data_IF_506770548299
#
_entry.id   IF_506770548299
#
_cell.length_a   1.000
_cell.length_b   1.000
_cell.length_c   1.000
_cell.angle_alpha   90.00
_cell.angle_beta   90.00
_cell.angle_gamma   90.00
#
_symmetry.space_group_name_H-M   'P 1'
#
loop_
_entity.id
_entity.type
_entity.pdbx_description
1 polymer ?
#
# COMPACT_ATOMS: atom_id res chain seq x y z
N UNK A 1 19.35 -26.61 -2.95
CA UNK A 1 19.01 -25.38 -3.27
C UNK A 1 19.80 -24.31 -4.06
N UNK A 2 20.06 -23.52 -4.95
CA UNK A 2 20.56 -22.93 -5.66
C UNK A 2 20.38 -21.51 -4.66
N UNK A 3 22.24 -21.27 -4.26
CA UNK A 3 22.00 -20.05 -3.23
C UNK A 3 22.49 -18.88 -4.16
N UNK A 4 22.29 -19.11 -5.70
CA UNK A 4 22.26 -17.51 -6.49
C UNK A 4 20.90 -17.14 -6.56
N UNK A 5 20.71 -15.62 -6.41
CA UNK A 5 19.32 -15.52 -6.71
C UNK A 5 19.41 -14.85 -8.30
N UNK A 6 17.89 -14.92 -8.39
CA UNK A 6 17.98 -15.26 -9.76
C UNK A 6 16.61 -13.25 -10.15
N UNK A 7 17.03 -13.65 -11.76
CA UNK A 7 16.05 -12.84 -12.28
C UNK A 7 14.49 -12.06 -11.89
N UNK A 8 14.02 -13.46 -11.53
CA UNK A 8 12.27 -13.64 -11.08
C UNK A 8 12.41 -13.20 -9.31
N UNK A 9 13.16 -13.61 -8.88
CA UNK A 9 13.52 -12.92 -7.60
C UNK A 9 13.52 -11.49 -7.28
N UNK A 10 14.40 -11.10 -8.10
CA UNK A 10 14.12 -9.95 -8.28
C UNK A 10 12.89 -9.02 -9.07
N UNK A 11 12.57 -9.49 -9.68
CA UNK A 11 11.56 -9.00 -10.27
C UNK A 11 9.67 -9.09 -9.34
N UNK A 12 10.49 -10.07 -8.34
CA UNK A 12 9.30 -10.11 -7.31
C UNK A 12 9.54 -9.19 -5.98
N UNK A 13 11.00 -8.68 -5.98
CA UNK A 13 11.49 -8.30 -5.08
C UNK A 13 11.31 -6.56 -5.40
N UNK A 14 11.43 -6.10 -6.46
CA UNK A 14 10.94 -4.86 -7.30
C UNK A 14 9.00 -4.71 -7.08
N UNK A 15 8.34 -5.71 -7.24
CA UNK A 15 7.66 -5.69 -7.42
C UNK A 15 6.56 -5.58 -6.00
N UNK A 16 6.73 -6.11 -5.07
CA UNK A 16 6.71 -5.72 -3.78
C UNK A 16 7.24 -4.21 -3.25
N UNK A 17 8.20 -3.98 -3.24
CA UNK A 17 8.74 -1.98 -3.59
C UNK A 17 7.72 -1.93 -3.94
N UNK A 18 8.07 -1.85 -5.61
CA UNK A 18 6.23 -0.80 -5.96
C UNK A 18 5.59 -0.77 -5.48
N UNK A 19 4.44 -1.73 -4.85
CA UNK A 19 3.35 -1.62 -4.02
C UNK A 19 3.09 -0.92 -2.78
N UNK A 20 4.15 -1.15 -2.53
CA UNK A 20 4.60 -0.84 -0.95
C UNK A 20 4.99 0.91 -1.27
N UNK A 21 5.25 1.34 -1.77
CA UNK A 21 6.12 2.91 -1.98
C UNK A 21 5.33 3.40 -3.10
N UNK A 22 4.62 4.09 -2.22
CA UNK A 22 3.29 4.76 -3.02
C UNK A 22 2.71 6.05 -2.51
N UNK A 23 1.25 6.64 -2.37
CA UNK A 23 0.99 7.80 -1.42
C UNK A 23 1.37 7.48 -0.19
N UNK A 24 1.61 6.20 0.12
CA UNK A 24 1.34 6.22 2.34
C UNK A 24 2.74 6.94 2.00
N UNK A 25 4.32 6.30 1.43
CA UNK A 25 5.70 6.71 1.87
C UNK A 25 5.71 8.44 1.69
N UNK A 26 4.58 9.23 0.74
CA UNK A 26 4.98 10.36 0.30
C UNK A 26 4.06 11.12 1.47
N UNK A 27 2.96 10.36 2.18
CA UNK A 27 2.10 11.08 3.53
C UNK A 27 3.08 10.89 4.63
N UNK A 28 3.86 9.90 4.83
CA UNK A 28 4.29 9.41 6.13
C UNK A 28 4.98 10.63 6.74
N UNK A 29 5.81 11.39 6.15
CA UNK A 29 6.79 12.14 6.53
C UNK A 29 5.89 13.16 6.99
N UNK A 30 5.18 13.55 6.76
CA UNK A 30 3.62 14.82 7.22
C UNK A 30 2.85 14.07 8.19
N UNK A 31 2.92 13.03 8.28
CA UNK A 31 2.13 12.20 9.84
C UNK A 31 3.17 12.69 11.24
N UNK A 32 4.22 11.95 10.97
CA UNK A 32 5.06 11.53 11.63
C UNK A 32 5.97 12.93 11.94
N UNK A 33 6.04 13.73 10.91
CA UNK A 33 6.64 15.35 11.61
C UNK A 33 5.48 15.98 12.43
N UNK A 34 4.23 16.04 12.20
CA UNK A 34 3.41 16.55 13.23
C UNK A 34 3.01 15.77 14.71
N UNK A 35 3.67 14.55 14.46
CA UNK A 35 3.35 13.49 15.64
C UNK A 35 5.13 13.63 16.10
N UNK A 36 5.98 14.08 16.49
CA UNK A 36 7.42 14.47 16.99
C UNK A 36 8.37 13.38 16.79
N UNK A 37 9.84 13.68 17.32
CA UNK A 37 10.73 12.74 17.06
C UNK A 37 10.78 11.51 17.87
N UNK A 38 10.14 11.36 18.79
CA UNK A 38 10.15 10.18 19.36
C UNK A 38 9.40 9.06 18.88
N UNK A 39 7.99 9.38 18.00
CA UNK A 39 7.11 8.66 17.00
C UNK A 39 7.79 8.24 16.00
N UNK A 40 8.64 9.27 15.70
CA UNK A 40 9.67 8.87 14.55
C UNK A 40 10.35 7.56 14.49
N UNK A 41 11.26 7.99 16.05
CA UNK A 41 12.53 7.03 16.69
C UNK A 41 11.80 5.81 16.29
N UNK A 42 10.14 5.52 17.34
CA UNK A 42 9.85 4.57 17.41
C UNK A 42 8.91 3.79 16.27
N UNK A 43 8.81 4.33 15.33
CA UNK A 43 8.50 4.35 13.84
C UNK A 43 9.31 3.27 12.81
N UNK A 44 10.72 4.00 13.15
CA UNK A 44 11.49 3.33 12.37
C UNK A 44 12.38 1.92 13.00
N UNK A 45 12.06 1.90 14.22
CA UNK A 45 12.47 0.63 15.18
C UNK A 45 11.49 -0.74 14.44
N UNK A 46 10.03 -0.24 14.34
CA UNK A 46 9.41 -0.99 14.33
C UNK A 46 9.33 -1.48 12.92
N UNK A 47 9.26 -0.43 11.87
CA UNK A 47 9.07 -0.76 10.50
C UNK A 47 9.30 -1.81 10.02
N UNK A 48 10.44 -2.55 9.88
CA UNK A 48 10.78 -3.57 9.72
C UNK A 48 10.08 -5.24 10.15
N UNK A 49 10.12 -5.01 11.59
CA UNK A 49 9.48 -6.16 12.04
C UNK A 49 7.95 -5.98 11.41
N UNK A 50 6.94 -4.94 11.88
CA UNK A 50 5.68 -4.88 11.54
C UNK A 50 5.44 -4.78 9.78
N UNK A 51 6.34 -4.83 9.25
CA UNK A 51 6.17 -4.96 7.51
C UNK A 51 6.53 -5.91 7.37
N UNK A 52 7.56 -6.99 8.31
CA UNK A 52 7.69 -8.26 7.87
C UNK A 52 6.49 -9.47 8.18
N UNK A 53 6.88 -9.96 9.72
CA UNK A 53 5.96 -10.46 10.38
C UNK A 53 4.82 -10.59 9.79
N UNK A 54 3.60 -9.81 9.40
CA UNK A 54 2.52 -9.68 9.01
C UNK A 54 2.23 -10.27 7.61
N UNK A 55 2.96 -9.44 6.60
CA UNK A 55 2.72 -10.36 5.21
C UNK A 55 3.31 -11.33 5.24
N UNK A 56 4.49 -12.08 6.45
CA UNK A 56 4.78 -13.70 5.87
C UNK A 56 3.70 -14.03 6.43
N UNK A 57 2.97 -14.12 8.11
CA UNK A 57 1.94 -14.26 8.02
C UNK A 57 0.77 -14.41 7.10
N UNK A 58 0.69 -13.93 6.42
CA UNK A 58 -0.48 -13.80 5.47
C UNK A 58 -0.23 -15.07 4.14
N UNK A 59 1.08 -14.93 3.79
CA UNK A 59 1.77 -15.50 2.74
C UNK A 59 1.61 -17.10 3.25
N UNK A 60 1.85 -17.29 5.04
CA UNK A 60 1.85 -18.68 5.33
C UNK A 60 0.62 -18.80 5.12
N UNK A 61 -0.42 -18.26 5.16
CA UNK A 61 -1.88 -18.21 5.27
C UNK A 61 -2.59 -19.09 4.74
N UNK A 62 -2.16 -18.52 2.95
CA UNK A 62 -2.19 -18.90 1.59
C UNK A 62 -1.73 -20.11 1.10
N UNK A 63 -0.52 -19.96 1.53
CA UNK A 63 0.18 -21.53 1.32
C UNK A 63 -0.04 -22.42 1.78
N UNK A 64 -0.81 -22.54 2.84
CA UNK A 64 -0.76 -23.61 3.79
C UNK A 64 -2.07 -23.98 3.31
N UNK A 65 -3.13 -23.11 2.52
CA UNK A 65 -4.61 -23.42 1.84
C UNK A 65 -4.13 -24.57 1.24
N UNK A 66 -5.55 -25.88 1.55
CA UNK A 66 -5.25 -27.16 0.23
C UNK A 66 -6.45 -26.46 -0.94
N UNK A 67 -6.34 -25.02 -1.47
CA UNK A 67 -7.27 -24.15 -2.50
C UNK A 67 -6.50 -24.70 -4.22
N UNK A 68 -7.72 -24.54 -5.05
CA UNK A 68 -6.98 -25.08 -6.32
C UNK A 68 -6.31 -24.29 -6.75
N UNK A 69 -5.58 -24.10 -8.09
CA UNK A 69 -4.55 -23.71 -8.56
C UNK A 69 -5.15 -22.01 -8.95
N UNK A 70 -4.42 -21.08 -8.43
CA UNK A 70 -4.53 -19.87 -8.83
C UNK A 70 -5.59 -18.69 -7.93
N UNK A 71 -6.16 -19.54 -7.24
CA UNK A 71 -7.18 -19.44 -5.73
C UNK A 71 -6.09 -18.67 -5.04
N UNK A 72 -6.01 -17.39 -4.26
CA UNK A 72 -4.96 -16.81 -3.30
C UNK A 72 -5.88 -16.28 -1.66
N UNK A 73 -6.27 -15.54 -1.52
CA UNK A 73 -6.40 -15.07 -0.23
C UNK A 73 -7.67 -15.37 -0.15
N UNK A 74 -8.77 -15.55 -1.10
CA UNK A 74 -10.35 -15.48 -1.09
C UNK A 74 -10.55 -17.05 -1.24
N UNK A 75 -9.46 -17.50 -1.61
CA UNK A 75 -9.98 -19.05 -2.10
C UNK A 75 -9.47 -19.49 -0.36
N UNK A 76 -7.89 -19.38 0.02
CA UNK A 76 -7.73 -19.51 1.87
C UNK A 76 -8.70 -19.08 2.74
N UNK A 77 -9.44 -17.58 2.54
CA UNK A 77 -10.45 -18.20 3.75
C UNK A 77 -11.90 -18.82 3.45
N UNK A 78 -12.35 -19.02 2.36
CA UNK A 78 -13.31 -20.06 2.15
C UNK A 78 -12.60 -21.14 2.45
N UNK A 79 -11.67 -21.63 2.21
CA UNK A 79 -11.39 -23.18 2.48
C UNK A 79 -11.35 -23.11 4.18
N UNK A 80 -10.70 -22.13 5.18
CA UNK A 80 -10.48 -22.35 6.31
C UNK A 80 -11.51 -21.91 7.30
N UNK A 81 -12.91 -20.96 6.74
CA UNK A 81 -13.86 -20.59 7.65
C UNK A 81 -15.16 -20.23 6.56
N UNK A 82 -15.07 -21.44 5.84
CA UNK A 82 -16.23 -21.96 5.05
C UNK A 82 -17.08 -20.49 4.36
N UNK A 83 -18.01 -21.04 3.86
CA UNK A 83 -18.41 -20.10 2.61
C UNK A 83 -18.75 -19.03 3.00
N UNK A 84 -19.92 -18.90 4.02
CA UNK A 84 -20.40 -17.78 4.99
C UNK A 84 -19.32 -16.74 5.22
N UNK A 85 -18.34 -17.23 6.24
CA UNK A 85 -17.19 -16.28 6.99
C UNK A 85 -16.31 -16.03 5.99
N UNK A 86 -16.08 -16.84 5.37
CA UNK A 86 -15.06 -16.44 3.93
C UNK A 86 -15.30 -15.31 2.74
N UNK A 87 -16.86 -15.36 2.65
CA UNK A 87 -17.50 -14.58 1.85
C UNK A 87 -17.51 -12.98 2.26
N UNK A 88 -17.80 -12.79 3.97
CA UNK A 88 -17.70 -11.52 4.63
C UNK A 88 -15.93 -10.67 4.46
N UNK A 89 -15.60 -12.26 4.96
CA UNK A 89 -13.43 -11.82 4.95
C UNK A 89 -13.49 -11.13 3.65
N UNK A 90 -13.76 -11.34 2.70
CA UNK A 90 -13.44 -11.04 0.90
C UNK A 90 -14.34 -9.96 0.55
N UNK A 91 -15.08 -9.75 1.58
CA UNK A 91 -16.21 -8.28 0.98
C UNK A 91 -15.45 -7.50 1.93
N UNK A 92 -14.97 -7.61 2.92
CA UNK A 92 -13.81 -6.33 3.39
C UNK A 92 -12.55 -6.53 3.10
N UNK A 93 -12.02 -7.62 2.29
CA UNK A 93 -10.77 -7.97 1.81
C UNK A 93 -10.97 -6.86 0.67
N UNK A 94 -11.90 -6.95 -0.26
CA UNK A 94 -12.43 -6.06 -1.27
C UNK A 94 -12.34 -4.51 -1.23
N UNK A 95 -13.16 -4.40 0.09
CA UNK A 95 -13.69 -2.83 0.28
C UNK A 95 -12.58 -2.23 0.97
N UNK A 96 -11.30 -2.81 1.67
CA UNK A 96 -10.03 -2.25 1.84
C UNK A 96 -9.44 -1.58 0.77
N UNK A 97 -9.12 -2.54 -0.10
CA UNK A 97 -8.14 -2.57 -1.05
C UNK A 97 -8.90 -1.62 -2.30
N UNK A 98 -9.92 -1.87 -2.74
CA UNK A 98 -10.77 -0.74 -3.38
C UNK A 98 -10.78 0.55 -2.69
N UNK A 99 -10.85 0.61 -1.65
CA UNK A 99 -10.81 2.25 -1.05
C UNK A 99 -9.08 3.24 -1.34
N UNK A 100 -8.20 2.05 -1.56
CA UNK A 100 -6.75 2.03 -1.35
C UNK A 100 -6.42 2.81 -3.03
N UNK A 101 -7.01 1.52 -4.11
CA UNK A 101 -7.30 2.07 -5.86
C UNK A 101 -7.86 3.15 -5.78
N UNK A 102 -9.08 3.53 -4.96
CA UNK A 102 -9.69 4.82 -5.16
C UNK A 102 -8.89 6.09 -4.89
N UNK A 103 -8.10 6.07 -3.47
CA UNK A 103 -7.42 7.37 -3.18
C UNK A 103 -5.91 7.39 -4.10
N UNK A 104 -5.49 6.05 -5.09
CA UNK A 104 -4.52 6.36 -5.62
C UNK A 104 -4.91 6.89 -6.91
N UNK A 105 -5.73 6.69 -7.89
CA UNK A 105 -6.82 7.06 -8.74
C UNK A 105 -6.84 8.87 -8.95
N UNK A 106 -7.56 9.22 -7.53
CA UNK A 106 -7.96 10.37 -6.89
C UNK A 106 -6.52 11.20 -7.24
N UNK A 107 -5.70 10.50 -6.77
CA UNK A 107 -4.44 11.17 -6.08
C UNK A 107 -3.52 11.69 -7.30
N UNK A 108 -3.59 10.63 -8.43
CA UNK A 108 -3.15 10.85 -9.71
C UNK A 108 -3.78 11.89 -10.17
N UNK A 109 -5.26 11.56 -10.59
CA UNK A 109 -6.20 12.93 -10.89
C UNK A 109 -5.78 14.48 -10.61
N UNK A 110 -5.27 14.18 -9.50
CA UNK A 110 -5.25 15.22 -8.84
C UNK A 110 -3.95 16.39 -8.74
N UNK A 111 -2.91 15.02 -8.97
CA UNK A 111 -1.72 15.61 -9.37
C UNK A 111 -1.64 16.57 -10.59
N UNK A 112 -2.01 15.24 -11.86
CA UNK A 112 -2.35 15.77 -13.16
C UNK A 112 -2.72 17.29 -13.49
N UNK A 113 -3.96 17.39 -12.95
CA UNK A 113 -5.24 18.46 -12.98
C UNK A 113 -4.43 19.61 -12.22
N UNK A 114 -3.72 19.87 -11.18
CA UNK A 114 -2.94 20.58 -10.26
C UNK A 114 -1.78 21.57 -11.05
N UNK A 115 -1.27 20.40 -12.30
CA UNK A 115 -0.03 21.17 -13.16
C UNK A 115 -0.65 21.62 -14.30
N UNK A 116 -1.70 20.81 -14.94
CA UNK A 116 -2.92 21.92 -15.79
C UNK A 116 -3.27 22.77 -15.37
N UNK A 117 -3.81 22.74 -14.39
CA UNK A 117 -4.60 24.47 -13.39
C UNK A 117 -3.40 25.98 -13.77
N UNK A 118 -1.87 25.57 -13.73
CA UNK A 118 -0.88 26.79 -13.98
C UNK A 118 -0.79 27.02 -15.16
N UNK A 119 -1.51 26.62 -16.60
CA UNK A 119 -1.63 27.12 -18.01
C UNK A 119 -3.01 26.95 -18.52
N UNK A 120 -4.58 26.31 -17.32
CA UNK A 120 -5.66 26.44 -18.21
C UNK A 120 -6.54 26.39 -16.84
N UNK A 121 -7.56 27.24 -17.07
CA UNK A 121 -8.81 26.55 -16.10
C UNK A 121 -9.17 25.58 -15.96
N UNK A 122 -9.40 24.76 -14.88
CA UNK A 122 -10.05 23.45 -14.99
C UNK A 122 -11.64 23.66 -14.46
N UNK A 123 -12.17 23.09 -15.16
CA UNK A 123 -13.56 22.79 -15.52
C UNK A 123 -13.80 21.47 -14.85
N UNK A 124 -15.14 20.62 -14.55
CA UNK A 124 -15.59 19.66 -14.54
C UNK A 124 -15.07 18.38 -15.95
N UNK A 125 -15.27 19.43 -17.09
CA UNK A 125 -15.21 18.77 -18.42
C UNK A 125 -13.70 17.64 -18.98
N UNK A 126 -12.38 18.79 -18.08
CA UNK A 126 -11.03 18.83 -17.99
C UNK A 126 -10.93 17.66 -16.97
N UNK A 127 -11.62 17.54 -16.10
CA UNK A 127 -10.98 16.51 -14.86
C UNK A 127 -12.07 15.65 -14.78
N UNK A 128 -12.80 15.12 -15.33
CA UNK A 128 -13.53 13.87 -16.51
C UNK A 128 -12.41 13.20 -17.36
N UNK A 129 -12.50 14.53 -18.23
CA UNK A 129 -11.02 13.71 -19.40
C UNK A 129 -9.86 13.05 -18.81
N UNK A 130 -9.34 13.75 -17.81
CA UNK A 130 -7.86 13.65 -16.93
C UNK A 130 -8.19 11.94 -16.58
N UNK A 131 -9.34 12.00 -15.39
CA UNK A 131 -9.66 10.60 -14.36
C UNK A 131 -10.15 9.44 -15.72
N UNK A 132 -11.09 9.93 -16.68
CA UNK A 132 -11.09 8.81 -17.95
C UNK A 132 -9.69 8.50 -18.25
N UNK A 133 -8.61 9.27 -18.96
CA UNK A 133 -7.31 8.60 -19.67
C UNK A 133 -6.24 7.62 -17.98
N UNK A 134 -6.79 8.43 -17.34
CA UNK A 134 -5.74 7.85 -16.07
C UNK A 134 -6.53 6.56 -15.52
N UNK A 135 -7.77 6.17 -15.49
CA UNK A 135 -8.55 5.04 -15.70
C UNK A 135 -8.15 4.18 -16.65
N UNK A 136 -8.26 4.42 -17.83
CA UNK A 136 -8.06 3.52 -18.85
C UNK A 136 -6.33 3.51 -19.22
N UNK A 137 -5.80 4.46 -19.05
CA UNK A 137 -3.81 3.75 -19.63
C UNK A 137 -3.64 2.92 -17.87
N UNK A 138 -4.41 2.73 -17.14
CA UNK A 138 -4.25 2.38 -15.75
C UNK A 138 -4.50 0.93 -15.91
N UNK A 139 -5.70 0.41 -16.51
CA UNK A 139 -6.64 -0.39 -16.83
C UNK A 139 -5.85 -1.21 -18.05
N UNK A 140 -5.42 -0.55 -19.17
CA UNK A 140 -4.42 -0.93 -20.03
C UNK A 140 -3.38 -1.88 -20.01
N UNK A 141 -2.79 -0.97 -19.08
CA UNK A 141 -1.59 -2.36 -18.53
C UNK A 141 -2.09 -3.03 -17.82
N UNK A 142 -2.82 -2.96 -17.42
CA UNK A 142 -3.11 -3.96 -16.08
C UNK A 142 -4.07 -5.57 -16.87
N UNK A 143 -4.68 -5.30 -18.19
CA UNK A 143 -4.81 -6.00 -19.17
C UNK A 143 -4.15 -6.77 -20.18
N UNK A 144 -2.73 -5.72 -20.22
CA UNK A 144 -2.03 -6.84 -20.77
C UNK A 144 -1.39 -8.28 -20.25
N UNK A 145 -1.86 -8.77 -18.63
CA UNK A 145 -1.81 -9.74 -18.04
C UNK A 145 -0.48 -9.27 -17.29
N UNK A 146 -0.91 -10.45 -16.35
CA UNK A 146 0.11 -10.68 -14.88
C UNK A 146 1.63 -10.04 -15.30
N UNK A 147 2.64 -11.27 -16.01
CA UNK A 147 3.93 -10.70 -16.57
C UNK A 147 3.99 -9.27 -16.82
N UNK A 148 3.57 -8.83 -17.71
CA UNK A 148 3.51 -7.35 -18.04
C UNK A 148 3.38 -6.35 -17.53
N UNK A 149 2.26 -6.77 -16.33
CA UNK A 149 2.26 -5.33 -15.29
C UNK A 149 3.24 -5.76 -14.67
N UNK A 150 3.94 -6.88 -14.24
CA UNK A 150 4.61 -7.06 -12.85
C UNK A 150 6.37 -6.10 -13.55
N UNK A 151 6.41 -6.45 -14.95
CA UNK A 151 7.72 -5.72 -15.73
C UNK A 151 7.32 -4.26 -16.09
N UNK A 152 5.74 -3.59 -16.58
CA UNK A 152 6.24 -2.43 -16.20
C UNK A 152 5.88 -1.65 -14.68
N UNK A 153 5.51 -2.23 -13.46
CA UNK A 153 5.71 -1.95 -12.26
C UNK A 153 7.28 -1.91 -11.77
N UNK A 154 7.95 -3.12 -12.30
CA UNK A 154 9.35 -3.38 -11.97
C UNK A 154 10.33 -2.27 -12.53
N UNK A 155 10.18 -1.96 -14.17
CA UNK A 155 11.30 -1.13 -14.65
C UNK A 155 10.81 0.58 -14.24
N UNK A 156 9.20 0.73 -13.61
CA UNK A 156 9.33 1.96 -12.75
C UNK A 156 10.01 2.23 -11.35
N UNK A 157 10.00 0.88 -10.78
CA UNK A 157 10.79 1.34 -9.57
C UNK A 157 11.97 1.72 -9.82
N UNK A 158 12.63 1.32 -10.37
CA UNK A 158 14.54 2.22 -10.56
C UNK A 158 13.95 3.34 -10.55
N UNK A 159 13.97 4.50 -11.38
CA UNK A 159 14.15 5.44 -11.24
C UNK A 159 12.94 6.54 -10.01
N UNK A 160 12.36 5.25 -9.10
CA UNK A 160 11.75 5.46 -8.12
C UNK A 160 13.00 5.71 -6.75
N UNK A 161 13.16 4.31 -6.58
CA UNK A 161 14.75 4.58 -5.95
C UNK A 161 15.49 5.42 -5.75
N UNK A 162 16.31 5.58 -7.44
CA UNK A 162 17.35 6.41 -7.50
C UNK A 162 16.81 7.91 -7.13
N UNK A 163 15.51 7.96 -7.26
CA UNK A 163 15.22 9.79 -7.23
C UNK A 163 15.01 9.95 -5.72
N UNK A 164 13.68 8.36 -4.86
CA UNK A 164 14.03 9.29 -3.24
C UNK A 164 15.73 9.01 -2.66
N UNK A 165 16.15 8.06 -3.53
CA UNK A 165 17.90 8.41 -2.75
C UNK A 165 18.38 10.02 -3.08
N UNK A 166 18.38 9.83 -4.49
CA UNK A 166 18.83 11.40 -5.03
C UNK A 166 18.31 12.56 -3.86
N UNK A 167 16.90 12.44 -3.49
CA UNK A 167 16.67 13.31 -3.34
C UNK A 167 16.86 13.60 -2.03
N UNK A 168 17.04 11.90 -0.89
CA UNK A 168 17.09 12.40 0.37
C UNK A 168 18.83 12.53 0.79
N UNK A 169 19.79 12.35 -0.26
CA UNK A 169 21.19 12.36 -0.54
C UNK A 169 21.14 14.31 -0.49
N UNK A 170 20.10 14.95 -1.67
CA UNK A 170 20.16 16.47 -1.66
C UNK A 170 20.37 16.88 -0.06
N UNK A 171 18.89 16.34 0.46
CA UNK A 171 18.39 17.29 1.62
C UNK A 171 19.01 17.32 2.82
N UNK A 172 20.46 16.05 2.65
CA UNK A 172 21.39 16.11 3.41
C UNK A 172 22.25 17.38 3.87
N UNK A 173 22.45 18.55 2.34
CA UNK A 173 23.27 19.61 3.09
C UNK A 173 22.06 20.99 3.76
N UNK A 174 20.81 20.57 4.04
CA UNK A 174 19.68 21.43 4.29
C UNK A 174 18.99 20.69 5.45
N UNK A 175 19.90 19.58 6.44
CA UNK A 175 19.46 18.73 7.38
C UNK A 175 19.93 20.10 8.97
N UNK A 176 18.62 19.72 9.56
CA UNK A 176 18.73 20.99 10.88
C UNK A 176 18.22 19.83 12.32
N UNK A 177 19.39 19.31 12.93
CA UNK A 177 19.36 18.03 14.00
C UNK A 177 18.28 19.02 14.63
N UNK A 178 18.32 20.33 14.80
CA UNK A 178 16.94 21.16 16.01
C UNK A 178 15.64 20.57 15.38
N UNK A 179 15.22 20.57 14.33
CA UNK A 179 14.01 20.53 14.20
C UNK A 179 12.99 18.70 14.34
N UNK A 180 14.28 18.02 15.09
CA UNK A 180 13.75 16.76 15.71
C UNK A 180 14.11 17.08 17.60
N UNK A 181 15.14 17.40 17.62
CA UNK A 181 15.32 17.58 19.08
C UNK A 181 14.76 18.42 19.91
N UNK A 182 13.99 19.70 19.85
CA UNK A 182 12.90 20.15 19.96
C UNK A 182 11.83 19.93 20.72
N UNK A 183 11.41 18.64 20.14
CA UNK A 183 10.57 17.79 20.24
C UNK A 183 10.46 16.24 21.36
N UNK A 184 11.74 16.59 22.28
CA UNK A 184 11.52 14.65 22.44
C UNK A 184 11.07 14.82 23.86
N UNK A 185 9.85 14.98 24.10
CA UNK A 185 9.17 15.04 25.63
C UNK A 185 8.50 12.91 25.18
N UNK A 186 8.79 12.23 26.60
CA UNK A 186 7.95 11.24 26.56
C UNK A 186 7.02 11.02 28.04
N UNK A 187 5.39 11.82 27.30
CA UNK A 187 4.91 12.08 28.03
C UNK A 187 3.48 11.50 27.19
N UNK A 188 1.96 11.74 28.13
CA UNK A 188 0.76 10.65 27.46
C UNK A 188 0.37 11.76 26.15
N UNK A 189 0.70 12.66 25.77
CA UNK A 189 0.43 13.01 24.18
C UNK A 189 1.77 12.22 23.55
N UNK A 190 2.63 12.21 23.51
CA UNK A 190 3.77 11.43 22.80
C UNK A 190 3.37 9.59 22.56
N UNK A 191 2.46 8.91 23.95
CA UNK A 191 2.21 7.96 23.53
C UNK A 191 0.52 8.02 22.69
N UNK A 192 -0.44 8.58 23.17
CA UNK A 192 -1.16 9.59 21.74
C UNK A 192 -0.96 9.20 20.41
N UNK A 193 -0.11 10.09 20.24
CA UNK A 193 0.68 10.81 19.07
C UNK A 193 1.12 8.97 18.54
N UNK A 194 1.75 7.81 19.03
CA UNK A 194 1.96 6.93 18.75
C UNK A 194 0.95 6.48 18.67
N UNK A 195 0.13 6.06 19.16
CA UNK A 195 -1.18 5.29 18.91
C UNK A 195 -1.88 5.48 17.82
N UNK A 196 -2.22 7.14 17.04
CA UNK A 196 -2.70 7.97 16.20
C UNK A 196 -2.09 7.53 14.87
N UNK A 197 -0.87 7.32 15.10
CA UNK A 197 0.39 6.70 13.57
C UNK A 197 -0.01 5.54 13.35
N UNK A 198 0.16 4.60 13.93
CA UNK A 198 -0.27 2.90 13.66
C UNK A 198 -1.37 3.39 12.20
N UNK A 199 -2.18 3.81 11.67
CA UNK A 199 -2.84 3.77 11.01
C UNK A 199 -2.42 3.59 9.38
N UNK A 200 -1.48 4.85 9.67
CA UNK A 200 -0.68 5.51 8.65
C UNK A 200 0.81 4.67 8.60
N UNK A 201 1.21 4.08 9.63
CA UNK A 201 2.27 2.90 8.98
C UNK A 201 1.59 2.01 8.26
N UNK A 202 0.68 1.31 9.20
CA UNK A 202 -0.01 0.05 8.45
C UNK A 202 -0.03 0.38 6.60
N UNK A 203 -0.80 1.29 6.65
CA UNK A 203 -1.05 1.87 4.86
C UNK A 203 0.18 2.33 4.08
N UNK A 204 1.57 2.83 5.07
CA UNK A 204 2.53 3.16 4.08
C UNK A 204 3.34 2.00 4.01
N UNK A 205 3.59 0.76 4.68
CA UNK A 205 3.83 -0.08 4.55
C UNK A 205 3.59 -1.51 3.96
N UNK A 206 2.27 -1.47 4.13
CA UNK A 206 1.49 -2.56 3.48
C UNK A 206 1.36 -2.82 2.15
N UNK A 207 1.31 -3.75 1.16
CA UNK A 207 1.69 -4.42 -0.27
C UNK A 207 0.64 -5.46 0.34
N UNK A 208 -0.59 -5.57 0.81
CA UNK A 208 -1.39 -7.21 1.00
C UNK A 208 -1.94 -7.38 -0.58
N UNK A 209 -2.11 -6.80 -1.15
CA UNK A 209 -2.65 -7.30 -2.39
C UNK A 209 -1.66 -8.26 -3.19
N UNK A 210 -0.82 -7.45 -3.64
CA UNK A 210 0.22 -7.96 -4.48
C UNK A 210 0.91 -9.89 -3.85
N UNK A 211 0.80 -9.55 -2.24
CA UNK A 211 1.12 -10.88 -1.47
C UNK A 211 -0.10 -12.27 -1.83
N UNK A 212 -1.09 -11.78 -2.26
CA UNK A 212 -1.96 -12.91 -2.92
C UNK A 212 -1.22 -13.43 -4.07
N UNK A 213 -0.96 -12.49 -4.77
CA UNK A 213 -0.73 -12.63 -6.37
C UNK A 213 0.63 -13.36 -5.93
N UNK A 214 1.61 -13.01 -5.34
CA UNK A 214 2.99 -13.52 -5.42
C UNK A 214 2.87 -14.80 -4.53
N UNK A 215 2.09 -15.09 -3.89
CA UNK A 215 1.90 -16.35 -2.91
C UNK A 215 1.81 -17.31 -3.73
N UNK A 216 0.86 -17.19 -4.84
CA UNK A 216 -0.16 -18.09 -5.66
C UNK A 216 1.48 -18.31 -6.58
N UNK A 217 2.39 -17.09 -7.15
CA UNK A 217 3.02 -17.73 -8.54
C UNK A 217 4.14 -18.21 -7.84
N UNK A 218 4.80 -18.41 -6.69
CA UNK A 218 5.13 -19.22 -5.76
C UNK A 218 5.15 -20.64 -6.00
N UNK A 219 3.95 -20.82 -5.14
CA UNK A 219 3.23 -22.05 -4.89
C UNK A 219 3.08 -22.43 -6.45
N UNK A 220 2.74 -22.21 -7.55
CA UNK A 220 2.51 -22.55 -9.29
C UNK A 220 4.05 -23.16 -9.36
N UNK A 221 5.38 -22.21 -8.96
CA UNK A 221 6.45 -22.25 -9.40
C UNK A 221 7.51 -23.24 -8.97
N UNK A 222 6.94 -23.57 -7.52
CA UNK A 222 7.83 -24.28 -6.56
C UNK A 222 7.06 -24.80 -5.64
N UNK A 223 6.29 -25.46 -5.51
CA UNK A 223 5.51 -26.07 -4.72
C UNK A 223 5.65 -26.22 -3.17
N UNK A 224 6.21 -27.24 -2.87
CA UNK A 224 6.89 -27.01 -1.72
C UNK A 224 7.53 -26.42 -1.00
N UNK A 225 8.72 -25.95 -1.60
CA UNK A 225 9.81 -25.09 -1.76
C UNK A 225 9.20 -23.26 -1.76
N UNK A 226 8.07 -23.17 -1.93
CA UNK A 226 7.26 -21.72 -2.03
C UNK A 226 7.63 -20.75 -0.99
N UNK A 227 7.19 -21.42 -0.04
CA UNK A 227 7.54 -20.94 1.39
C UNK A 227 8.85 -20.38 1.74
N UNK A 228 9.85 -21.14 1.21
CA UNK A 228 11.50 -20.66 1.46
C UNK A 228 11.60 -20.00 0.36
N UNK A 229 11.29 -20.01 -0.52
CA UNK A 229 11.58 -18.60 -1.98
C UNK A 229 10.65 -17.60 -1.52
N UNK A 230 9.47 -17.45 -0.66
CA UNK A 230 8.76 -16.11 -0.30
C UNK A 230 9.53 -15.72 0.47
N UNK A 231 9.80 -16.16 2.13
CA UNK A 231 10.80 -15.53 2.78
C UNK A 231 11.73 -15.18 2.66
N UNK A 232 12.87 -15.67 1.60
CA UNK A 232 13.83 -15.21 0.56
C UNK A 232 13.95 -13.92 0.39
N UNK A 233 12.85 -13.52 -0.53
CA UNK A 233 12.15 -12.68 -1.22
C UNK A 233 11.86 -11.39 -0.42
N UNK A 234 10.85 -11.51 0.24
CA UNK A 234 10.21 -10.95 1.14
C UNK A 234 11.53 -10.29 2.05
N UNK A 235 12.32 -11.06 2.78
CA UNK A 235 13.38 -9.99 3.18
C UNK A 235 14.18 -9.29 2.69
N UNK A 236 14.58 -9.60 1.25
CA UNK A 236 15.45 -8.18 1.01
C UNK A 236 14.78 -7.45 -0.07
N UNK A 237 13.42 -7.42 -0.23
CA UNK A 237 12.65 -6.07 -0.68
C UNK A 237 12.06 -5.87 0.33
N UNK A 238 11.79 -6.18 1.85
CA UNK A 238 11.40 -5.15 2.91
C UNK A 238 12.58 -4.54 3.76
N UNK A 239 13.72 -5.29 3.42
CA UNK A 239 14.74 -4.64 4.07
C UNK A 239 15.20 -3.18 3.43
N UNK A 240 15.18 -2.80 2.23
CA UNK A 240 15.40 -2.33 0.95
C UNK A 240 14.36 -1.04 1.10
N UNK A 241 12.79 -1.70 1.28
CA UNK A 241 11.55 -0.64 1.77
C UNK A 241 12.10 0.27 2.98
N UNK A 242 12.30 -0.67 3.72
CA UNK A 242 12.73 0.13 4.89
C UNK A 242 13.64 1.00 5.16
N UNK A 243 14.76 0.70 4.61
CA UNK A 243 16.05 1.76 4.36
C UNK A 243 15.51 2.98 3.77
N UNK A 244 14.91 2.58 2.33
CA UNK A 244 14.45 3.91 1.45
C UNK A 244 13.95 4.56 1.81
N UNK A 245 12.40 4.07 2.27
CA UNK A 245 11.54 4.73 2.84
C UNK A 245 11.83 5.91 4.19
N UNK A 246 12.41 5.10 5.18
CA UNK A 246 12.98 5.86 6.14
C UNK A 246 13.93 6.66 6.14
N UNK A 247 14.82 6.59 5.48
CA UNK A 247 16.18 7.21 4.55
C UNK A 247 15.08 8.76 4.35
N UNK A 248 14.17 8.53 3.74
CA UNK A 248 13.88 9.62 2.60
C UNK A 248 12.68 10.07 3.68
N UNK A 249 12.14 9.89 5.22
CA UNK A 249 11.29 10.46 5.37
C UNK A 249 12.33 11.05 6.67
N UNK A 250 13.10 10.70 6.92
CA UNK A 250 14.53 11.63 8.16
C UNK A 250 15.05 12.66 7.22
N UNK A 251 15.21 12.43 6.02
CA UNK A 251 15.74 13.44 5.11
C UNK A 251 14.68 14.58 4.80
N UNK A 252 13.43 13.99 4.66
CA UNK A 252 12.30 15.40 4.68
C UNK A 252 12.30 16.04 6.41
N UNK A 253 12.44 15.40 7.12
CA UNK A 253 12.16 15.84 8.55
C UNK A 253 12.87 16.34 9.00
N UNK A 254 14.52 16.06 8.46
CA UNK A 254 15.36 17.13 9.22
C UNK A 254 15.45 18.34 8.13
N UNK A 255 14.93 18.52 7.22
CA UNK A 255 15.45 19.59 5.97
C UNK A 255 13.72 20.62 6.02
N UNK A 256 12.81 19.95 6.24
CA UNK A 256 11.39 20.97 6.08
C UNK A 256 10.87 21.41 7.43
N UNK A 257 10.70 22.78 7.70
CA UNK A 257 10.40 23.49 9.02
C UNK A 257 8.84 22.63 8.99
N UNK A 258 8.38 22.43 10.66
CA UNK A 258 7.36 22.01 10.51
C UNK A 258 6.10 22.96 10.26
N UNK A 259 5.94 24.19 10.13
CA UNK A 259 5.49 24.63 9.32
C UNK A 259 4.29 24.49 8.25
N UNK A 260 5.66 24.30 6.88
CA UNK A 260 5.11 24.05 5.81
C UNK A 260 4.76 22.31 5.18
N UNK A 261 5.05 21.44 7.10
CA UNK A 261 4.27 20.23 7.31
C UNK A 261 3.47 20.35 7.26
N UNK A 262 2.59 21.31 7.99
CA UNK A 262 1.27 21.60 8.77
C UNK A 262 0.56 22.11 7.72
N UNK A 263 1.13 23.28 6.98
CA UNK A 263 0.27 23.75 5.84
C UNK A 263 -0.24 22.56 4.70
N UNK A 264 1.02 21.54 4.42
CA UNK A 264 0.58 20.49 3.61
C UNK A 264 -0.20 19.49 4.36
N UNK A 265 -0.64 19.39 5.12
CA UNK A 265 -1.63 18.36 6.18
C UNK A 265 -2.80 18.79 6.24
N UNK A 266 -2.57 19.97 6.28
CA UNK A 266 -3.73 21.01 5.69
C UNK A 266 -4.68 20.55 4.83
N UNK A 267 -4.00 20.89 3.31
CA UNK A 267 -4.37 21.31 2.42
C UNK A 267 -4.34 20.07 1.64
N UNK A 268 -3.61 19.10 2.53
CA UNK A 268 -3.79 17.69 1.91
C UNK A 268 -2.71 17.07 0.83
N UNK A 269 -2.02 17.57 0.83
CA UNK A 269 -0.86 17.46 -0.24
C UNK A 269 0.67 16.61 -0.13
N UNK A 270 1.03 16.17 -1.28
CA UNK A 270 2.08 15.29 -0.69
C UNK A 270 3.31 16.05 0.04
N UNK A 271 4.49 15.36 0.89
CA UNK A 271 5.27 16.11 0.71
C UNK A 271 6.14 16.62 0.03
N UNK A 272 6.62 16.19 -1.40
CA UNK A 272 7.07 16.90 -1.99
C UNK A 272 6.43 18.26 -3.01
N UNK A 273 5.32 18.40 -1.94
CA UNK A 273 4.28 19.71 -2.62
C UNK A 273 5.17 20.57 -1.55
N UNK A 274 5.06 19.73 -0.15
CA UNK A 274 5.74 21.15 0.74
C UNK A 274 7.00 21.56 0.64
N UNK A 275 7.83 20.41 -0.09
CA UNK A 275 9.46 20.78 -0.84
C UNK A 275 9.44 21.72 -1.40
N UNK A 276 8.20 21.67 -2.23
CA UNK A 276 8.26 22.69 -3.84
C UNK A 276 7.95 24.04 -3.56
N UNK A 277 7.46 24.27 -1.98
CA UNK A 277 7.03 24.98 -1.38
C UNK A 277 7.54 26.29 -1.00
N UNK A 278 9.07 25.61 -0.11
CA UNK A 278 10.04 25.83 0.66
C UNK A 278 10.58 27.38 0.01
N UNK A 279 11.01 28.76 0.07
CA UNK A 279 11.38 30.02 -0.71
C UNK A 279 12.59 29.50 -1.40
N UNK A 280 13.21 28.44 -1.38
CA UNK A 280 14.67 28.31 -1.88
C UNK A 280 14.39 26.84 -2.76
N UNK A 281 13.12 26.20 -3.04
CA UNK A 281 13.00 25.38 -3.60
C UNK A 281 13.41 25.46 -5.21
N UNK A 282 14.17 24.39 -5.33
CA UNK A 282 14.58 24.50 -6.79
C UNK A 282 13.66 24.05 -8.20
N UNK A 283 13.50 24.73 -9.17
CA UNK A 283 12.74 24.55 -10.36
C UNK A 283 12.33 23.23 -10.63
N UNK A 284 13.31 22.74 -10.65
CA UNK A 284 13.27 20.96 -10.80
C UNK A 284 12.27 20.12 -9.91
N UNK A 285 12.27 20.98 -8.75
CA UNK A 285 11.72 19.91 -7.76
C UNK A 285 10.24 19.68 -7.78
N UNK A 286 9.53 21.17 -8.17
CA UNK A 286 8.05 20.95 -8.30
C UNK A 286 7.80 20.18 -9.77
N UNK A 287 8.56 20.16 -10.45
CA UNK A 287 8.11 19.43 -11.56
C UNK A 287 8.37 17.79 -11.63
N UNK A 288 9.65 17.34 -10.95
CA UNK A 288 10.37 16.41 -10.78
C UNK A 288 9.03 15.80 -9.77
N UNK A 289 9.06 16.33 -8.43
CA UNK A 289 7.88 16.05 -7.50
C UNK A 289 6.26 15.43 -8.19
N UNK A 290 5.75 15.97 -9.28
CA UNK A 290 4.82 15.37 -9.81
C UNK A 290 5.08 14.41 -10.35
N UNK A 291 6.06 14.45 -11.31
CA UNK A 291 6.54 12.77 -12.08
C UNK A 291 6.46 11.65 -11.04
N UNK A 292 7.04 11.75 -9.74
CA UNK A 292 7.44 11.22 -9.05
C UNK A 292 6.37 10.38 -8.57
N UNK A 293 5.70 11.67 -8.36
CA UNK A 293 4.20 11.06 -7.17
C UNK A 293 3.57 10.31 -8.22
N UNK A 294 3.06 10.74 -9.53
CA UNK A 294 2.18 9.89 -10.43
C UNK A 294 2.92 8.40 -10.63
N UNK A 295 3.84 8.69 -11.05
CA UNK A 295 4.69 7.27 -10.97
C UNK A 295 4.54 5.95 -10.03
N UNK A 296 4.98 6.45 -8.45
CA UNK A 296 4.97 6.09 -6.84
C UNK A 296 3.04 5.51 -7.13
N UNK A 297 2.28 6.29 -7.45
CA UNK A 297 0.96 6.04 -7.18
C UNK A 297 0.59 4.99 -8.13
N UNK A 298 0.77 5.21 -9.43
CA UNK A 298 0.41 4.69 -10.71
C UNK A 298 0.95 2.82 -10.08
N UNK A 299 2.41 3.17 -9.87
CA UNK A 299 2.73 1.61 -9.50
C UNK A 299 1.41 0.52 -8.09
N UNK A 300 1.60 1.54 -7.00
CA UNK A 300 0.95 1.29 -5.88
C UNK A 300 -0.32 0.74 -6.58
N UNK A 301 -1.14 1.45 -6.90
CA UNK A 301 -2.24 1.42 -8.04
C UNK A 301 -2.51 -0.45 -8.67
N UNK A 302 -1.26 -0.22 -9.38
CA UNK A 302 -1.35 -1.74 -10.33
C UNK A 302 -0.67 -3.22 -9.40
N UNK A 303 -0.05 -2.89 -8.75
CA UNK A 303 0.30 -4.05 -7.82
C UNK A 303 -1.47 -4.12 -6.71
N UNK A 304 -1.58 -3.36 -6.35
CA UNK A 304 -3.13 -3.25 -5.17
C UNK A 304 -4.06 -3.92 -6.28
N UNK A 305 -4.40 -3.54 -7.22
CA UNK A 305 -5.28 -3.83 -8.45
C UNK A 305 -5.72 -5.04 -8.53
N UNK A 306 -4.52 -5.86 -8.30
CA UNK A 306 -4.17 -7.85 -8.32
C UNK A 306 -5.34 -7.59 -7.45
N UNK A 307 -5.21 -7.19 -6.20
CA UNK A 307 -5.76 -7.75 -5.23
C UNK A 307 -7.73 -7.45 -5.60
N UNK A 308 -7.97 -6.54 -5.54
CA UNK A 308 -9.05 -5.89 -5.76
C UNK A 308 -10.00 -6.53 -6.90
N UNK A 309 -9.44 -6.80 -8.01
CA UNK A 309 -9.82 -7.87 -9.20
C UNK A 309 -10.03 -9.01 -8.74
N UNK A 310 -9.46 -9.47 -7.75
CA UNK A 310 -9.14 -11.19 -7.15
C UNK A 310 -10.61 -10.55 -6.27
N UNK A 311 -11.18 -9.91 -5.38
CA UNK A 311 -11.85 -10.02 -4.69
C UNK A 311 -12.69 -9.74 -4.96
N UNK A 312 -13.33 -8.51 -6.31
CA UNK A 312 -14.72 -8.22 -7.15
C UNK A 312 -14.90 -9.62 -7.55
N UNK A 313 -13.93 -10.46 -7.95
CA UNK A 313 -14.63 -11.41 -8.93
C UNK A 313 -15.08 -12.48 -8.51
N UNK A 314 -14.45 -12.74 -6.45
CA UNK A 314 -15.27 -13.62 -6.03
C UNK A 314 -16.29 -13.45 -5.62
N UNK A 315 -16.59 -11.59 -4.90
CA UNK A 315 -17.99 -11.23 -4.86
C UNK A 315 -18.91 -11.35 -6.32
N UNK A 316 -18.64 -10.86 -7.59
CA UNK A 316 -19.47 -11.13 -8.72
C UNK A 316 -19.75 -12.66 -8.85
N UNK A 317 -18.85 -13.32 -8.80
CA UNK A 317 -19.25 -15.08 -8.76
C UNK A 317 -20.58 -15.66 -7.64
N UNK A 318 -20.07 -14.99 -6.78
CA UNK A 318 -20.98 -15.46 -5.03
C UNK A 318 -22.20 -14.87 -5.99
N UNK A 319 -22.58 -13.39 -5.83
CA UNK A 319 -23.39 -12.93 -6.30
C UNK A 319 -24.91 -13.32 -7.08
N UNK A 320 -23.71 -13.68 -8.69
CA UNK A 320 -24.25 -14.25 -9.53
C UNK A 320 -24.90 -15.61 -9.49
N UNK A 321 -24.17 -16.42 -8.51
CA UNK A 321 -24.54 -17.88 -8.51
C UNK A 321 -25.48 -17.73 -7.27
N UNK A 322 -25.86 -17.20 -6.86
CA UNK A 322 -27.10 -16.40 -5.52
C UNK A 322 -28.24 -16.37 -6.32
N UNK A 323 -28.34 -15.76 -7.53
CA UNK A 323 -29.11 -15.26 -8.27
C UNK A 323 -29.71 -16.71 -9.36
N UNK A 324 -28.88 -18.00 -9.44
CA UNK A 324 -29.10 -19.60 -10.36
C UNK A 324 -28.19 -18.92 -11.68
N UNK A 325 -27.21 -18.00 -11.68
CA UNK A 325 -26.57 -17.74 -13.17
C UNK A 325 -25.46 -18.37 -12.86
N UNK A 326 -25.06 -19.47 -13.61
CA UNK A 326 -23.51 -19.41 -13.49
C UNK A 326 -22.82 -18.69 -14.82
N UNK A 327 -21.69 -18.52 -14.79
CA UNK A 327 -20.67 -17.92 -15.91
C UNK A 327 -19.02 -18.02 -15.44
N UNK A 328 -18.21 -18.29 -16.89
CA UNK A 328 -17.31 -18.51 -16.40
C UNK A 328 -16.21 -17.69 -15.90
N UNK A 329 -15.09 -17.49 -15.43
CA UNK A 329 -14.08 -17.04 -14.76
C UNK A 329 -13.62 -16.03 -15.25
N UNK A 330 -13.54 -16.28 -17.00
CA UNK A 330 -12.96 -14.51 -17.36
C UNK A 330 -14.17 -13.39 -17.59
N UNK A 331 -15.84 -14.19 -17.36
CA UNK A 331 -16.53 -13.51 -17.54
C UNK A 331 -16.97 -12.51 -16.45
N UNK A 332 -17.17 -13.17 -15.06
CA UNK A 332 -16.45 -13.24 -13.86
C UNK A 332 -15.50 -11.88 -13.48
N UNK A 333 -14.60 -11.84 -13.69
CA UNK A 333 -13.16 -11.23 -13.98
C UNK A 333 -13.19 -9.72 -15.06
N UNK A 334 -13.60 -10.06 -15.86
CA UNK A 334 -14.39 -8.52 -16.80
C UNK A 334 -15.42 -8.23 -16.48
N UNK A 335 -16.56 -8.59 -16.07
CA UNK A 335 -17.10 -7.80 -15.23
C UNK A 335 -16.36 -6.95 -14.16
N UNK A 336 -15.65 -7.44 -13.36
CA UNK A 336 -15.13 -7.02 -12.01
C UNK A 336 -14.25 -6.02 -12.39
N UNK A 337 -13.55 -6.25 -13.48
CA UNK A 337 -12.97 -5.11 -13.97
C UNK A 337 -13.87 -3.91 -14.52
N UNK A 338 -14.55 -4.09 -15.34
CA UNK A 338 -15.54 -3.10 -15.83
C UNK A 338 -16.32 -2.44 -14.72
N UNK A 339 -16.76 -2.94 -14.29
CA UNK A 339 -17.69 -2.71 -12.52
C UNK A 339 -16.71 -1.34 -11.41
N UNK A 340 -15.24 -2.06 -11.51
CA UNK A 340 -14.43 -1.34 -10.89
C UNK A 340 -13.39 0.01 -11.41
N UNK A 341 -14.00 -0.36 -12.36
CA UNK A 341 -12.86 0.81 -13.52
C UNK A 341 -14.05 2.07 -13.52
N UNK A 342 -15.30 2.06 -13.48
CA UNK A 342 -16.95 2.80 -13.43
C UNK A 342 -16.82 3.86 -12.48
N UNK A 343 -16.87 2.54 -11.39
CA UNK A 343 -16.97 3.56 -9.59
C UNK A 343 -15.67 4.36 -9.37
N UNK A 344 -14.44 3.92 -10.16
CA UNK A 344 -13.12 4.64 -9.95
C UNK A 344 -13.29 5.93 -10.77
N UNK A 345 -13.40 5.92 -11.81
CA UNK A 345 -13.41 6.54 -13.01
C UNK A 345 -14.72 8.17 -12.18
N UNK A 346 -15.70 7.60 -11.52
CA UNK A 346 -16.84 8.65 -11.08
C UNK A 346 -16.48 9.71 -9.80
N UNK A 347 -15.48 8.23 -8.52
CA UNK A 347 -15.08 8.63 -7.56
C UNK A 347 -13.98 10.14 -7.50
N UNK A 348 -13.10 9.46 -9.10
CA UNK A 348 -12.34 10.73 -9.65
C UNK A 348 -12.44 11.75 -9.46
N UNK A 349 -14.09 12.16 -10.71
CA UNK A 349 -15.08 13.27 -10.62
C UNK A 349 -15.19 13.60 -9.35
N UNK A 350 -15.50 13.08 -8.45
CA UNK A 350 -16.10 13.95 -7.15
C UNK A 350 -15.35 14.29 -6.59
N UNK A 351 -14.07 13.73 -6.49
CA UNK A 351 -12.73 14.33 -5.88
C UNK A 351 -12.78 14.37 -4.34
N UNK A 352 -13.44 13.10 -3.63
CA UNK A 352 -12.70 12.76 -2.34
C UNK A 352 -11.78 13.55 -1.82
N UNK A 353 -11.45 13.57 -0.42
CA UNK A 353 -10.10 14.18 0.21
C UNK A 353 -9.61 12.70 0.78
N UNK A 354 -8.57 12.21 0.11
CA UNK A 354 -7.66 10.88 -0.25
C UNK A 354 -7.16 10.75 1.18
N UNK A 355 -7.15 11.81 2.02
CA UNK A 355 -6.27 11.24 3.52
C UNK A 355 -7.38 11.48 4.24
N UNK A 356 -8.52 11.24 4.32
CA UNK A 356 -9.51 11.59 5.34
C UNK A 356 -9.84 9.77 4.95
N UNK A 357 -9.65 9.25 3.57
CA UNK A 357 -9.91 7.85 2.83
C UNK A 357 -9.13 6.64 4.13
N UNK A 358 -7.64 7.51 3.75
CA UNK A 358 -7.02 6.38 4.73
C UNK A 358 -7.05 6.39 5.92
N UNK A 359 -7.26 7.25 6.52
CA UNK A 359 -7.32 7.39 7.98
C UNK A 359 -8.90 7.08 9.03
N UNK A 360 -9.85 6.85 7.93
CA UNK A 360 -11.05 6.51 8.16
C UNK A 360 -11.44 5.17 8.18
N UNK A 361 -11.10 5.09 6.68
CA UNK A 361 -11.36 3.41 6.40
C UNK A 361 -10.07 2.31 5.97
N UNK A 362 -9.19 2.72 4.78
CA UNK A 362 -8.29 1.92 4.55
C UNK A 362 -7.28 1.58 5.62
N UNK A 363 -6.91 2.10 6.49
CA UNK A 363 -5.91 1.61 7.28
C UNK A 363 -6.15 0.61 8.58
N UNK A 364 -7.19 0.86 9.02
CA UNK A 364 -8.13 -0.03 9.98
C UNK A 364 -8.63 -1.42 9.29
N UNK A 365 -8.86 -1.29 7.90
CA UNK A 365 -9.17 -2.35 7.24
C UNK A 365 -8.57 -3.61 6.98
N UNK A 366 -6.97 -2.29 6.76
CA UNK A 366 -5.64 -2.97 6.07
C UNK A 366 -5.36 -4.01 7.07
N UNK A 367 -5.60 -3.29 8.30
CA UNK A 367 -5.23 -3.97 9.87
C UNK A 367 -5.49 -4.75 10.19
N UNK A 368 -7.05 -5.18 10.11
CA UNK A 368 -7.83 -6.50 10.22
C UNK A 368 -7.74 -7.77 8.91
N UNK A 369 -7.53 -7.19 7.59
CA UNK A 369 -6.78 -8.39 6.50
C UNK A 369 -5.63 -8.42 6.63
N UNK A 370 -4.57 -7.83 7.28
CA UNK A 370 -3.16 -8.23 7.06
C UNK A 370 -2.58 -8.41 8.49
N UNK A 371 -3.36 -8.09 9.38
CA UNK A 371 -2.33 -7.96 11.02
C UNK A 371 -3.18 -9.22 11.56
N UNK A 372 -4.71 -8.89 11.79
CA UNK A 372 -5.16 -9.50 12.75
C UNK A 372 -5.42 -10.90 11.81
N UNK A 373 -6.15 -11.29 11.15
CA UNK A 373 -6.70 -11.97 10.51
C UNK A 373 -5.89 -13.51 10.38
N UNK A 374 -4.73 -13.09 9.36
CA UNK A 374 -3.70 -14.09 9.72
C UNK A 374 -2.72 -14.69 10.80
N UNK A 375 -2.88 -13.92 11.80
CA UNK A 375 -2.12 -14.06 12.55
C UNK A 375 -3.16 -14.45 13.55
N UNK A 376 -4.27 -14.14 14.44
CA UNK A 376 -5.24 -14.95 14.74
C UNK A 376 -5.83 -16.26 13.78
N UNK A 377 -6.06 -16.34 12.88
CA UNK A 377 -5.94 -17.70 12.09
C UNK A 377 -4.87 -19.21 12.89
N UNK A 378 -3.88 -18.47 13.18
CA UNK A 378 -2.44 -19.12 13.85
C UNK A 378 -3.10 -19.76 15.19
N UNK A 379 -3.59 -18.63 15.87
CA UNK A 379 -4.13 -19.24 16.98
C UNK A 379 -6.17 -20.39 17.14
N UNK A 380 -6.28 -20.44 15.94
CA UNK A 380 -8.00 -21.01 15.69
C UNK A 380 -8.10 -22.02 14.68
N UNK A 381 -6.92 -22.02 13.91
CA UNK A 381 -7.31 -23.43 13.13
C UNK A 381 -6.00 -24.16 13.32
N UNK A 382 -6.12 -25.40 13.60
CA UNK A 382 -5.43 -26.56 13.91
C UNK A 382 -4.08 -26.54 12.90
N UNK A 383 -4.41 -26.53 11.66
CA UNK A 383 -3.17 -26.34 10.78
C UNK A 383 -2.21 -25.39 10.49
N UNK A 384 -2.68 -24.44 10.83
CA UNK A 384 -1.83 -23.29 11.22
C UNK A 384 -0.81 -23.09 12.21
N UNK A 385 -1.18 -24.01 13.35
CA UNK A 385 -0.54 -23.63 14.89
C UNK A 385 1.02 -24.06 14.68
N UNK A 386 1.73 -24.87 13.55
CA UNK A 386 2.87 -24.52 14.00
C UNK A 386 3.89 -23.56 13.54
N UNK A 387 2.48 -22.25 13.02
CA UNK A 387 3.34 -20.97 12.43
C UNK A 387 2.69 -19.94 13.36
N UNK A 388 2.61 -20.85 15.10
CA UNK A 388 2.64 -19.43 16.02
C UNK A 388 4.01 -19.18 16.63
N UNK A 389 4.14 -17.50 16.53
CA UNK A 389 5.27 -17.09 16.97
C UNK A 389 4.98 -15.82 17.75
N UNK A 390 5.89 -15.66 18.38
CA UNK A 390 6.16 -14.24 19.42
C UNK A 390 5.43 -13.12 18.50
N UNK A 391 6.40 -12.89 17.30
CA UNK A 391 6.44 -12.06 16.22
C UNK A 391 5.01 -12.05 15.88
N UNK A 392 4.20 -12.90 15.49
CA UNK A 392 2.69 -13.09 15.41
C UNK A 392 1.40 -12.61 16.21
N UNK A 393 2.33 -12.52 17.61
CA UNK A 393 1.23 -12.42 18.76
C UNK A 393 1.66 -11.10 18.83
N UNK A 394 2.77 -10.20 18.35
CA UNK A 394 3.10 -8.75 18.60
C UNK A 394 2.06 -8.04 17.26
N UNK A 395 2.65 -8.38 16.35
CA UNK A 395 1.13 -8.21 14.62
C UNK A 395 0.09 -8.26 15.37
N UNK A 396 -0.43 -9.44 15.84
CA UNK A 396 -1.84 -9.40 16.58
C UNK A 396 -2.33 -8.17 17.29
N UNK A 397 -1.55 -7.62 17.92
CA UNK A 397 -1.67 -6.83 18.96
C UNK A 397 -1.75 -5.46 18.65
N UNK A 398 -0.71 -5.33 17.82
CA UNK A 398 -0.29 -3.96 16.87
C UNK A 398 -1.76 -3.87 16.31
N UNK A 399 -2.50 -5.01 15.31
CA UNK A 399 -3.19 -4.84 14.57
C UNK A 399 -4.66 -4.34 15.06
N UNK A 400 -5.07 -4.56 16.18
CA UNK A 400 -5.61 -4.41 17.52
C UNK A 400 -6.09 -3.21 18.18
N UNK A 401 -4.26 -1.95 18.27
CA UNK A 401 -4.41 -0.68 18.11
C UNK A 401 -4.43 -0.22 17.32
N UNK A 402 -4.12 -0.48 16.44
CA UNK A 402 -4.15 0.28 14.82
C UNK A 402 -6.09 0.22 14.75
N UNK A 403 -6.85 -0.91 15.04
CA UNK A 403 -8.22 -0.71 14.94
C UNK A 403 -9.08 -0.02 15.73
N UNK A 404 -8.40 0.08 16.93
CA UNK A 404 -9.04 1.17 18.00
C UNK A 404 -8.79 2.60 17.74
N UNK A 405 -8.35 2.73 16.76
CA UNK A 405 -7.72 3.92 16.46
C UNK A 405 -9.15 4.48 15.59
N UNK A 406 -9.80 3.39 14.61
CA UNK A 406 -10.87 3.82 14.04
C UNK A 406 -12.12 4.36 14.86
N UNK A 407 -12.35 3.79 16.59
CA UNK A 407 -13.39 3.90 16.95
C UNK A 407 -13.38 5.42 18.58
N UNK A 408 -11.63 4.91 18.45
CA UNK A 408 -11.10 6.33 19.91
C UNK A 408 -10.28 7.35 19.99
N UNK A 409 -9.59 7.32 18.57
CA UNK A 409 -9.15 8.10 17.96
C UNK A 409 -9.39 9.78 17.22
#
# INVERSE_FOLDING_TARGET
MSKIWSKDETLWSFALYGTAVGAGTLFLPIQLGSAGAIVLFITALVAWPLTYWPHKALCQFILSSKTSAGEGITGAVTHYYGKKIGSIITALYFIAFFVVVLIYAVAITNSLTEQLAKHIQIDIRIRMTVSFGVVLILNMIFLMGRHATLRVMGFLVFPLIAYFLFLSLYLIGSWQPSLLTGQMSFDSHTLHQVWISIPVMVFAFSHTPIISTFAIDRRENFGEQAMGKCKKIMKVAYLIICLSVLFFVFSCLLSIPPAYIEDARNEGVTILSALSMMPNAPAWLSISGIIVAVVAMSKSFLGTYFGVIEGATEMVRTTLQQVGVKKSRAFNRALSIMLVSGITFIICCINPNAISMIYAISGPLIAMILFIMPTLSTYLIPALKPYRTVGNFITLVVGLLCVSVMFFG
#
